data_IF_710960580533
#
_entry.id   IF_710960580533
#
_cell.length_a   1.000
_cell.length_b   1.000
_cell.length_c   1.000
_cell.angle_alpha   90.00
_cell.angle_beta   90.00
_cell.angle_gamma   90.00
#
_symmetry.space_group_name_H-M   'P 1'
#
loop_
_entity.id
_entity.type
_entity.pdbx_description
1 polymer ?
#
# COMPACT_ATOMS: atom_id res chain seq x y z
N UNK A 1 -19.91 -7.11 3.06
CA UNK A 1 -18.86 -5.85 2.94
C UNK A 1 -17.80 -6.76 1.99
N UNK A 2 -17.15 -6.67 1.39
CA UNK A 2 -16.14 -7.87 0.98
C UNK A 2 -14.35 -6.89 1.34
N UNK A 3 -13.47 -7.15 1.49
CA UNK A 3 -12.39 -7.05 2.10
C UNK A 3 -11.45 -7.89 1.03
N UNK A 4 -10.29 -7.34 0.38
CA UNK A 4 -9.12 -7.96 0.01
C UNK A 4 -7.54 -6.84 0.84
N UNK A 5 -7.26 -7.78 0.80
CA UNK A 5 -5.54 -7.07 1.41
C UNK A 5 -4.54 -6.95 0.25
N UNK A 6 -3.63 -5.91 0.00
CA UNK A 6 -2.44 -6.24 -0.80
C UNK A 6 -1.64 -6.30 0.24
N UNK A 7 -1.19 -7.41 0.05
CA UNK A 7 0.34 -7.64 0.72
C UNK A 7 1.72 -7.91 -0.06
N UNK A 8 3.06 -7.01 0.83
CA UNK A 8 4.37 -7.38 -0.02
C UNK A 8 5.23 -6.20 0.17
N UNK A 9 6.10 -6.23 -0.20
CA UNK A 9 7.24 -5.43 0.29
C UNK A 9 6.81 -3.61 -0.27
N UNK A 10 7.26 -2.83 0.54
CA UNK A 10 7.81 -1.33 -0.29
C UNK A 10 8.20 -1.80 -1.29
N UNK A 11 7.37 -0.78 -2.45
CA UNK A 11 8.32 -0.73 -4.03
C UNK A 11 7.79 -2.26 -4.49
N UNK A 12 6.83 -3.00 -4.45
CA UNK A 12 6.17 -4.22 -5.11
C UNK A 12 5.82 -3.86 -6.03
N UNK A 13 4.79 -2.72 -6.08
CA UNK A 13 3.59 -2.22 -7.01
C UNK A 13 2.24 -2.43 -6.73
N UNK A 14 1.87 -2.49 -5.03
CA UNK A 14 0.77 -2.32 -4.69
C UNK A 14 -0.14 -1.57 -5.41
N UNK A 15 0.17 0.12 -5.55
CA UNK A 15 -0.44 1.04 -5.85
C UNK A 15 -0.74 0.47 -7.44
N UNK A 16 -0.18 -0.09 -8.62
CA UNK A 16 -0.17 -0.60 -9.41
C UNK A 16 -1.17 -1.72 -10.13
N UNK A 17 -2.02 -2.36 -8.68
CA UNK A 17 -2.45 -3.77 -8.49
C UNK A 17 -3.63 -2.53 -7.72
N UNK A 18 -3.89 -2.22 -7.07
CA UNK A 18 -4.71 -1.31 -6.93
C UNK A 18 -5.64 -0.55 -7.56
N UNK A 19 -5.18 0.01 -8.48
CA UNK A 19 -5.66 0.83 -9.82
C UNK A 19 -6.53 -0.39 -10.60
N UNK A 20 -6.20 -1.81 -10.93
CA UNK A 20 -7.14 -2.71 -11.45
C UNK A 20 -8.47 -2.83 -10.47
N UNK A 21 -8.09 -2.80 -9.60
CA UNK A 21 -9.22 -3.83 -8.70
C UNK A 21 -10.01 -2.27 -8.25
N UNK A 22 -9.96 -1.31 -8.16
CA UNK A 22 -10.66 0.16 -8.23
C UNK A 22 -11.21 0.04 -9.46
N UNK A 23 -10.99 -0.77 -10.70
CA UNK A 23 -11.60 -0.48 -11.77
C UNK A 23 -12.58 -1.59 -11.96
N UNK A 24 -12.41 -2.56 -10.70
CA UNK A 24 -13.21 -3.54 -10.16
C UNK A 24 -14.65 -3.17 -9.02
N UNK A 25 -14.26 -1.81 -9.06
CA UNK A 25 -15.70 -1.29 -8.39
C UNK A 25 -14.98 -1.59 -6.40
N UNK A 26 -13.52 -1.93 -6.18
CA UNK A 26 -13.41 -1.69 -4.61
C UNK A 26 -12.50 -0.17 -4.40
N UNK A 27 -13.42 -0.33 -2.99
CA UNK A 27 -12.58 1.55 -2.39
C UNK A 27 -11.34 1.22 -2.22
N UNK A 28 -10.51 1.63 -2.80
CA UNK A 28 -9.06 1.85 -2.60
C UNK A 28 -8.91 2.54 -0.93
N UNK A 29 -7.70 1.95 0.45
CA UNK A 29 -7.93 2.40 1.64
C UNK A 29 -6.16 2.24 1.20
N UNK A 30 -5.44 3.71 1.06
CA UNK A 30 -3.92 3.26 1.44
C UNK A 30 -3.47 4.19 2.38
N UNK A 31 -3.07 3.56 3.88
CA UNK A 31 -2.35 4.13 4.89
C UNK A 31 -1.61 5.00 4.47
N UNK A 32 -0.83 4.43 3.57
CA UNK A 32 0.49 5.40 3.21
C UNK A 32 0.03 6.83 3.10
N UNK A 33 -1.15 6.66 2.02
CA UNK A 33 -1.63 7.70 1.16
C UNK A 33 -2.12 8.78 2.56
N UNK A 34 -2.91 8.04 3.37
CA UNK A 34 -3.88 8.99 4.55
C UNK A 34 -2.74 9.31 5.35
N UNK A 35 -1.70 9.03 5.52
CA UNK A 35 -0.62 9.47 6.83
C UNK A 35 0.44 10.44 5.65
N UNK A 36 -0.04 10.56 4.56
CA UNK A 36 0.99 11.48 3.86
C UNK A 36 -0.02 12.60 3.61
N UNK A 37 -1.30 12.33 3.65
CA UNK A 37 -2.12 13.75 3.63
C UNK A 37 -2.19 14.10 4.88
N UNK A 38 -2.25 13.20 5.87
CA UNK A 38 -1.82 14.06 7.65
C UNK A 38 -0.95 14.96 7.71
N UNK A 39 0.09 14.38 6.69
CA UNK A 39 1.95 14.72 6.97
C UNK A 39 1.59 16.32 6.37
N UNK A 40 1.03 16.40 4.73
CA UNK A 40 0.43 17.80 4.46
C UNK A 40 -0.49 18.80 4.78
N UNK A 41 -1.14 18.04 5.74
CA UNK A 41 -2.53 18.97 6.56
C UNK A 41 -1.67 19.65 7.70
N UNK A 42 -0.59 18.73 8.00
CA UNK A 42 0.19 19.47 9.23
C UNK A 42 -0.54 19.13 10.57
N UNK A 43 -1.25 18.14 10.39
CA UNK A 43 -2.30 17.63 12.14
C UNK A 43 -1.20 17.52 12.70
N UNK A 44 -1.64 16.98 13.70
CA UNK A 44 -0.47 16.95 14.94
C UNK A 44 -0.13 15.33 14.47
N UNK A 45 -1.09 14.40 14.16
CA UNK A 45 -0.61 12.99 13.55
C UNK A 45 0.33 13.49 12.69
N UNK A 46 -0.36 14.03 11.47
CA UNK A 46 1.16 13.89 10.59
C UNK A 46 2.30 14.29 10.76
N UNK A 47 2.59 15.17 11.85
CA UNK A 47 3.64 15.58 12.27
C UNK A 47 4.61 14.52 13.26
N UNK A 48 3.93 13.73 13.88
CA UNK A 48 4.26 12.62 14.75
C UNK A 48 4.42 11.64 13.43
N UNK A 49 3.84 11.17 12.77
CA UNK A 49 3.70 10.06 11.43
C UNK A 49 4.72 10.55 10.42
N UNK A 50 5.33 11.52 10.13
CA UNK A 50 6.36 11.92 9.08
C UNK A 50 8.02 12.23 10.21
N UNK A 51 8.08 12.32 11.17
CA UNK A 51 9.16 11.70 12.00
C UNK A 51 9.52 9.76 11.87
N UNK A 52 8.14 9.19 12.35
CA UNK A 52 8.81 7.81 12.19
C UNK A 52 8.63 7.16 10.42
N UNK A 53 7.83 7.81 9.63
CA UNK A 53 8.01 7.61 8.54
C UNK A 53 9.28 8.06 7.61
N UNK A 54 9.76 9.35 7.75
CA UNK A 54 11.52 9.46 7.60
C UNK A 54 12.60 8.45 7.87
N UNK A 55 12.02 7.52 9.17
CA UNK A 55 13.19 6.81 9.89
C UNK A 55 12.93 5.72 9.17
N UNK A 56 11.91 5.07 8.03
CA UNK A 56 11.24 3.95 7.60
C UNK A 56 11.02 3.22 8.65
N UNK A 57 10.19 3.32 9.96
CA UNK A 57 9.79 2.58 10.84
C UNK A 57 7.54 2.64 10.01
N UNK A 58 7.50 1.80 11.43
CA UNK A 58 5.79 2.47 11.53
C UNK A 58 5.16 3.24 12.16
N UNK A 59 4.23 3.77 12.02
CA UNK A 59 3.05 4.33 13.36
C UNK A 59 2.67 3.23 13.83
N UNK A 60 2.66 3.74 15.42
CA UNK A 60 1.63 3.17 16.36
C UNK A 60 0.53 2.11 15.69
N UNK A 61 0.23 1.05 15.81
CA UNK A 61 -0.76 0.28 15.62
C UNK A 61 -2.29 0.92 15.73
N UNK A 62 -2.76 1.32 17.06
CA UNK A 62 -3.69 1.43 17.66
C UNK A 62 -3.64 2.96 16.78
N UNK A 63 -3.02 3.94 16.09
CA UNK A 63 -3.29 4.91 15.76
C UNK A 63 -3.59 4.76 14.19
N UNK A 64 -2.92 3.79 13.62
CA UNK A 64 -3.44 3.54 12.48
C UNK A 64 -4.78 2.52 12.13
N UNK A 65 -5.02 1.74 13.34
CA UNK A 65 -6.33 1.08 13.29
C UNK A 65 -6.95 2.10 13.48
N UNK A 66 -7.43 3.21 14.38
CA UNK A 66 -8.02 4.30 14.51
C UNK A 66 -8.30 4.79 13.17
N UNK A 67 -7.51 5.31 12.48
CA UNK A 67 -7.81 6.00 11.23
C UNK A 67 -8.71 5.24 10.30
N UNK A 68 -8.33 3.93 9.79
CA UNK A 68 -9.26 2.34 9.19
C UNK A 68 -10.80 3.13 9.61
N UNK A 69 -10.33 2.93 11.19
CA UNK A 69 -12.36 2.82 11.65
C UNK A 69 -13.13 3.87 11.46
N UNK A 70 -12.44 5.14 11.68
CA UNK A 70 -12.62 6.51 11.20
C UNK A 70 -13.43 6.25 10.12
N UNK A 71 -12.24 6.01 9.09
CA UNK A 71 -12.68 6.12 8.03
C UNK A 71 -13.46 5.04 6.97
N UNK A 72 -13.74 3.89 8.23
CA UNK A 72 -14.80 3.33 7.48
C UNK A 72 -16.26 3.14 8.07
N UNK A 73 -16.53 3.99 9.56
CA UNK A 73 -17.45 4.40 9.49
C UNK A 73 -18.05 5.20 9.53
N UNK A 74 -17.26 6.34 8.49
CA UNK A 74 -17.68 7.83 7.69
C UNK A 74 -18.52 6.98 6.57
N UNK A 75 -18.53 5.94 6.01
CA UNK A 75 -18.97 5.21 4.42
C UNK A 75 -20.21 4.46 4.45
N UNK A 76 -20.74 4.59 3.96
CA UNK A 76 -21.86 3.43 3.43
C UNK A 76 -21.54 2.01 3.37
N UNK A 77 -22.13 0.87 4.23
CA UNK A 77 -21.78 -0.22 4.72
C UNK A 77 -22.24 -1.36 3.74
N UNK A 78 -22.07 -1.05 2.19
CA UNK A 78 -22.16 -1.68 1.22
C UNK A 78 -21.07 -1.81 0.06
N UNK A 79 -19.96 -1.09 0.13
CA UNK A 79 -18.97 -0.88 -0.39
C UNK A 79 -17.57 -2.16 0.17
N UNK A 80 -17.56 -2.57 -1.36
CA UNK A 80 -15.61 -3.51 -1.03
C UNK A 80 -14.99 -3.30 -0.90
N UNK A 81 -13.76 -3.09 0.03
CA UNK A 81 -12.60 -2.30 0.21
C UNK A 81 -11.36 -3.11 0.03
N UNK A 82 -10.25 -2.30 -0.61
CA UNK A 82 -9.40 -2.82 -0.76
C UNK A 82 -8.27 -1.84 -0.16
N UNK A 83 -7.14 -3.01 1.14
CA UNK A 83 -6.71 -2.13 2.09
C UNK A 83 -5.04 -2.68 1.30
N UNK A 84 -4.30 -1.32 1.13
CA UNK A 84 -3.11 -1.09 1.01
C UNK A 84 -2.10 -0.80 2.15
N UNK A 85 -1.33 -1.63 2.27
CA UNK A 85 -0.68 -1.12 3.23
C UNK A 85 -0.99 -1.30 4.88
N UNK A 86 -2.02 -2.03 4.73
CA UNK A 86 -2.76 -2.27 6.49
C UNK A 86 -3.53 -3.54 6.04
N UNK A 87 -3.33 -4.35 6.74
CA UNK A 87 -2.59 -4.50 7.98
C UNK A 87 -0.73 -4.91 7.85
N UNK A 88 -0.08 -4.47 8.61
CA UNK A 88 1.57 -4.62 8.53
C UNK A 88 2.05 -5.00 9.31
N UNK A 89 1.18 -5.46 10.39
CA UNK A 89 1.29 -6.74 12.07
C UNK A 89 0.29 -7.27 12.21
N UNK A 90 0.65 -8.03 12.81
CA UNK A 90 -0.24 -9.27 13.31
C UNK A 90 -1.43 -8.33 14.30
N UNK A 91 -0.76 -7.63 15.12
CA UNK A 91 -2.09 -6.77 15.86
C UNK A 91 -3.01 -6.16 15.01
N UNK A 92 -2.22 -5.58 13.80
CA UNK A 92 -3.23 -5.12 13.13
C UNK A 92 -4.43 -5.41 12.27
N UNK A 93 -4.11 -6.89 11.95
CA UNK A 93 -4.46 -7.77 11.26
C UNK A 93 -5.60 -8.55 11.94
N UNK A 94 -5.72 -9.02 13.48
CA UNK A 94 -6.63 -9.34 14.07
C UNK A 94 -7.82 -8.15 14.44
N UNK A 95 -7.06 -6.66 14.83
CA UNK A 95 -8.01 -5.88 14.64
C UNK A 95 -8.83 -5.15 13.24
N UNK A 96 -7.97 -5.67 11.78
CA UNK A 96 -9.38 -5.16 11.03
C UNK A 96 -9.97 -6.42 10.87
N UNK A 97 -9.86 -8.07 11.17
CA UNK A 97 -10.90 -9.35 11.65
C UNK A 97 -11.75 -8.50 12.19
N UNK A 98 -11.49 -8.29 13.46
CA UNK A 98 -12.89 -7.25 14.60
C UNK A 98 -13.82 -6.12 14.05
N UNK A 99 -12.73 -5.46 13.61
CA UNK A 99 -13.45 -4.08 12.88
C UNK A 99 -14.28 -4.71 11.23
N UNK A 100 -14.24 -5.51 10.29
CA UNK A 100 -14.56 -5.62 9.28
C UNK A 100 -15.83 -7.05 10.38
N UNK A 101 -15.66 -7.47 10.95
CA UNK A 101 -16.59 -8.36 11.56
C UNK A 101 -18.04 -7.67 12.33
N UNK A 102 -17.94 -6.35 12.97
CA UNK A 102 -18.61 -5.43 13.46
C UNK A 102 -19.34 -4.82 12.18
N UNK A 103 -19.03 -4.62 10.94
CA UNK A 103 -19.62 -4.34 10.14
C UNK A 103 -20.27 -5.24 9.32
N UNK A 104 -20.43 -6.33 9.57
CA UNK A 104 -20.92 -7.59 8.84
C UNK A 104 -20.61 -7.71 7.70
N UNK A 105 -19.14 -7.51 7.59
CA UNK A 105 -18.09 -7.85 6.44
C UNK A 105 -16.87 -8.74 6.90
N UNK A 106 -15.97 -9.44 5.76
CA UNK A 106 -14.59 -10.57 6.15
C UNK A 106 -14.02 -10.11 5.07
N UNK A 107 -12.59 -10.48 5.35
CA UNK A 107 -11.45 -10.43 4.55
C UNK A 107 -11.51 -11.61 3.65
N UNK A 108 -12.06 -11.51 2.20
CA UNK A 108 -12.20 -12.48 1.45
C UNK A 108 -10.38 -13.62 1.07
N UNK A 109 -9.67 -12.30 0.60
CA UNK A 109 -8.73 -12.59 -0.34
C UNK A 109 -7.15 -11.88 -0.06
N UNK A 110 -6.35 -12.41 0.32
CA UNK A 110 -4.74 -11.25 0.06
C UNK A 110 -4.19 -11.74 -1.01
N UNK A 111 -3.62 -10.99 -2.04
CA UNK A 111 -2.68 -10.61 -2.60
C UNK A 111 -1.55 -10.31 -2.14
N UNK A 112 -0.62 -11.31 -2.43
CA UNK A 112 0.54 -10.99 -1.98
C UNK A 112 1.85 -10.59 -3.32
N UNK A 113 2.27 -9.69 -3.46
CA UNK A 113 3.36 -9.69 -4.27
C UNK A 113 4.71 -9.71 -3.85
N UNK A 114 5.31 -10.70 -4.54
CA UNK A 114 6.36 -11.09 -4.19
C UNK A 114 7.74 -10.82 -5.38
N UNK A 115 8.72 -9.90 -4.65
CA UNK A 115 9.71 -9.07 -5.24
C UNK A 115 10.71 -9.09 -4.70
N UNK A 116 11.85 -9.43 -5.22
CA UNK A 116 13.27 -9.66 -4.19
C UNK A 116 13.64 -7.92 -3.97
N UNK A 117 14.51 -7.80 -3.23
CA UNK A 117 14.92 -6.95 -2.21
C UNK A 117 15.81 -5.83 -3.66
N UNK A 118 16.49 -6.53 -4.11
CA UNK A 118 17.21 -5.61 -5.47
C UNK A 118 16.60 -5.32 -6.51
N UNK A 119 15.46 -5.76 -6.49
CA UNK A 119 14.09 -5.11 -7.93
C UNK A 119 13.49 -3.73 -7.21
N UNK A 120 13.13 -4.20 -5.64
CA UNK A 120 12.81 -3.10 -4.79
C UNK A 120 13.68 -2.22 -4.68
N UNK A 121 14.96 -1.82 -4.24
CA UNK A 121 15.70 -0.91 -4.29
C UNK A 121 15.78 -0.30 -5.74
N UNK A 122 15.99 -0.98 -6.50
CA UNK A 122 16.00 -0.14 -8.20
C UNK A 122 14.72 0.25 -7.78
N UNK A 123 13.27 -0.18 -7.82
CA UNK A 123 12.52 0.63 -8.05
C UNK A 123 11.82 1.86 -7.20
N UNK A 124 12.19 1.61 -5.70
CA UNK A 124 12.06 2.89 -4.94
C UNK A 124 13.17 3.97 -5.63
N UNK A 125 14.29 3.75 -5.78
CA UNK A 125 15.10 4.91 -5.88
C UNK A 125 15.01 5.77 -7.21
N UNK A 126 14.44 4.98 -8.33
CA UNK A 126 13.76 5.30 -9.46
C UNK A 126 12.19 6.47 -9.40
N UNK A 127 11.79 6.41 -8.02
CA UNK A 127 10.38 6.21 -8.38
C UNK A 127 10.31 7.60 -7.72
N UNK A 128 9.33 8.62 -8.77
CA UNK A 128 9.04 9.92 -8.66
C UNK A 128 8.00 9.82 -8.48
N UNK A 129 6.88 11.04 -8.16
CA UNK A 129 5.53 11.32 -7.35
C UNK A 129 4.97 12.73 -7.83
N UNK A 130 3.55 12.80 -8.25
CA UNK A 130 3.05 14.39 -8.41
C UNK A 130 2.77 14.70 -6.40
N UNK A 131 2.88 15.81 -6.63
CA UNK A 131 2.60 16.16 -5.70
C UNK A 131 1.19 16.61 -5.03
N UNK A 132 0.62 16.81 -6.02
CA UNK A 132 -0.92 17.64 -6.34
C UNK A 132 -1.79 16.29 -6.59
N UNK A 133 -1.58 15.48 -7.24
CA UNK A 133 -2.48 13.80 -7.85
C UNK A 133 -2.24 13.04 -7.01
N UNK A 134 -0.69 12.95 -6.75
CA UNK A 134 -0.37 11.74 -6.41
C UNK A 134 0.17 10.26 -7.05
N UNK A 135 -0.08 10.38 -8.66
CA UNK A 135 0.24 9.44 -9.49
C UNK A 135 1.85 9.37 -9.75
N UNK A 136 2.05 8.05 -9.87
CA UNK A 136 3.62 7.49 -9.24
C UNK A 136 3.84 7.22 -10.91
N UNK A 137 5.39 7.74 -11.19
CA UNK A 137 6.18 7.58 -11.97
C UNK A 137 7.46 6.79 -11.68
N UNK A 138 8.12 6.32 -12.85
CA UNK A 138 9.41 5.94 -12.45
C UNK A 138 10.46 6.43 -13.68
N UNK A 139 11.67 6.56 -12.87
CA UNK A 139 12.79 7.05 -14.41
C UNK A 139 13.10 6.21 -16.04
N UNK A 140 13.05 5.30 -15.06
CA UNK A 140 13.24 3.85 -16.40
C UNK A 140 11.61 3.24 -16.57
N UNK A 141 10.91 2.71 -15.94
CA UNK A 141 9.96 1.30 -16.29
C UNK A 141 8.71 2.30 -16.44
N UNK A 142 8.72 3.28 -15.83
CA UNK A 142 6.94 4.45 -16.29
C UNK A 142 7.48 5.41 -16.05
N UNK A 143 8.50 6.22 -17.20
CA UNK A 143 8.77 7.71 -17.43
C UNK A 143 7.50 8.53 -17.93
N UNK A 144 7.70 9.77 -17.06
CA UNK A 144 6.56 10.96 -17.78
C UNK A 144 7.35 11.00 -18.80
N UNK A 145 5.82 11.88 -19.69
CA UNK A 145 6.23 12.14 -21.36
C UNK A 145 7.04 13.41 -21.46
N UNK A 146 6.80 14.34 -20.42
CA UNK A 146 8.13 15.06 -20.06
C UNK A 146 8.78 15.09 -18.72
N UNK A 147 9.63 14.58 -18.72
CA UNK A 147 10.16 13.48 -17.33
C UNK A 147 10.37 14.20 -16.23
N UNK A 148 10.48 15.79 -16.10
CA UNK A 148 10.20 16.24 -14.98
C UNK A 148 8.70 16.44 -14.07
N UNK A 149 7.81 16.40 -15.62
CA UNK A 149 6.71 16.90 -15.49
C UNK A 149 5.71 15.90 -15.70
N UNK A 150 4.67 16.08 -14.10
CA UNK A 150 3.29 15.16 -14.41
C UNK A 150 2.60 15.32 -15.40
N UNK A 151 1.77 14.08 -16.31
CA UNK A 151 1.34 14.10 -17.60
C UNK A 151 -0.01 14.53 -17.28
N UNK A 152 -0.68 14.34 -16.13
CA UNK A 152 -1.96 14.89 -15.78
C UNK A 152 -2.10 16.62 -15.12
N UNK A 153 -1.69 16.89 -14.21
CA UNK A 153 -1.03 17.49 -13.66
C UNK A 153 -0.16 19.05 -14.15
N UNK A 154 0.56 18.62 -14.92
CA UNK A 154 2.27 18.81 -15.27
C UNK A 154 3.04 19.68 -14.36
N UNK A 155 2.83 19.41 -12.91
CA UNK A 155 3.38 19.67 -11.68
C UNK A 155 4.88 18.69 -11.74
N UNK A 156 5.97 19.26 -11.05
CA UNK A 156 6.73 18.98 -10.78
C UNK A 156 6.82 17.23 -9.81
N UNK A 157 7.53 16.52 -10.47
CA UNK A 157 7.74 14.95 -9.65
C UNK A 157 8.74 15.16 -9.20
N UNK A 158 8.61 14.52 -8.12
CA UNK A 158 9.51 14.57 -7.16
C UNK A 158 9.46 13.16 -6.52
N UNK A 159 11.30 12.61 -5.78
CA UNK A 159 10.90 11.56 -4.84
C UNK A 159 10.49 11.85 -3.41
N UNK A 160 10.25 10.94 -3.04
CA UNK A 160 9.78 10.68 -1.82
C UNK A 160 10.56 10.96 -1.02
N UNK A 161 10.50 11.62 0.46
CA UNK A 161 11.63 11.59 1.38
C UNK A 161 12.25 10.02 1.68
N UNK A 162 11.09 9.11 2.29
CA UNK A 162 11.36 7.83 2.19
C UNK A 162 11.81 6.73 1.40
N UNK A 163 12.04 7.32 0.02
CA UNK A 163 12.55 6.62 -1.32
C UNK A 163 14.28 6.54 -1.02
N UNK A 164 15.37 7.36 -0.15
CA UNK A 164 16.58 7.32 -0.45
C UNK A 164 17.15 5.87 0.20
N UNK A 165 18.13 5.83 -0.26
CA UNK A 165 18.52 4.20 0.74
C UNK A 165 19.27 3.98 1.47
N UNK A 166 19.40 4.82 2.36
CA UNK A 166 18.68 4.50 4.06
C UNK A 166 17.86 3.75 4.09
N UNK A 167 17.07 4.80 4.22
CA UNK A 167 15.45 4.44 4.26
C UNK A 167 14.77 3.18 3.73
N UNK A 168 15.47 3.22 2.57
CA UNK A 168 14.90 1.52 1.95
C UNK A 168 14.94 0.76 2.26
N UNK A 169 16.66 0.52 2.99
CA UNK A 169 17.15 -0.65 3.72
C UNK A 169 16.03 -0.81 5.21
N UNK A 170 16.13 0.10 5.46
CA UNK A 170 15.28 -0.02 6.53
C UNK A 170 13.83 -0.58 6.91
N UNK A 171 12.98 0.09 5.81
CA UNK A 171 11.86 -0.35 5.70
C UNK A 171 11.95 -2.28 4.87
N UNK A 172 12.87 -2.27 4.54
CA UNK A 172 12.54 -3.70 3.84
C UNK A 172 13.40 -4.69 5.44
N UNK A 173 13.85 -4.16 5.98
CA UNK A 173 13.99 -5.08 7.51
C UNK A 173 12.97 -5.30 8.36
N UNK A 174 11.96 -3.80 8.55
CA UNK A 174 10.66 -3.81 9.07
C UNK A 174 9.33 -4.57 8.64
N UNK A 175 9.40 -4.52 7.44
CA UNK A 175 9.03 -5.52 6.31
C UNK A 175 9.02 -6.99 6.94
N UNK A 176 10.14 -7.68 6.77
CA UNK A 176 10.79 -8.63 7.06
C UNK A 176 10.60 -9.52 8.63
N UNK A 177 10.39 -8.01 9.69
CA UNK A 177 10.17 -8.46 10.95
C UNK A 177 8.79 -8.67 11.57
N UNK A 178 7.93 -7.69 11.02
CA UNK A 178 6.34 -6.94 10.96
C UNK A 178 5.51 -7.32 10.49
N UNK A 179 5.96 -7.67 9.12
CA UNK A 179 4.63 -7.74 7.85
C UNK A 179 4.68 -8.96 7.40
N UNK A 180 6.04 -9.70 7.47
CA UNK A 180 6.15 -10.85 6.37
C UNK A 180 5.56 -11.96 7.34
N UNK A 181 5.56 -12.18 8.73
CA UNK A 181 4.63 -12.94 9.40
C UNK A 181 3.21 -13.07 9.09
N UNK A 182 2.86 -12.06 8.23
CA UNK A 182 1.45 -11.92 8.14
C UNK A 182 0.87 -12.83 7.22
N UNK A 183 2.14 -13.25 6.18
CA UNK A 183 1.89 -14.27 5.07
C UNK A 183 1.36 -15.81 5.57
N UNK A 184 2.60 -16.38 6.43
CA UNK A 184 2.05 -17.62 7.39
C UNK A 184 0.69 -17.40 7.91
N UNK A 185 0.22 -15.55 8.60
CA UNK A 185 -0.41 -15.80 9.39
C UNK A 185 -2.25 -15.99 8.37
N UNK A 186 -2.75 -15.38 7.31
CA UNK A 186 -2.84 -15.75 6.15
C UNK A 186 -3.13 -17.08 5.24
N UNK A 187 -2.07 -17.21 5.16
CA UNK A 187 -1.56 -18.80 4.27
C UNK A 187 -2.15 -19.78 5.47
N UNK A 188 -2.28 -19.83 6.67
CA UNK A 188 -2.98 -20.65 7.73
C UNK A 188 -4.80 -20.97 7.45
N UNK A 189 -5.37 -19.32 6.89
CA UNK A 189 -6.43 -19.19 6.40
C UNK A 189 -7.05 -19.39 4.96
N UNK A 190 -6.11 -19.80 4.78
CA UNK A 190 -6.38 -20.20 2.58
C UNK A 190 -6.69 -19.18 1.90
N UNK A 191 -6.40 -17.58 2.32
CA UNK A 191 -6.68 -16.64 1.90
C UNK A 191 -5.57 -16.39 0.86
N UNK A 192 -4.59 -16.74 0.73
CA UNK A 192 -3.27 -16.41 -0.12
C UNK A 192 -3.04 -16.45 -1.25
N UNK A 193 -2.34 -15.33 -2.40
CA UNK A 193 -2.26 -15.43 -3.91
C UNK A 193 -1.38 -14.61 -4.00
N UNK A 194 -0.69 -15.99 -4.48
CA UNK A 194 1.04 -14.99 -4.53
C UNK A 194 1.02 -15.09 -5.99
N UNK A 195 1.67 -13.51 -6.05
CA UNK A 195 2.08 -13.18 -7.66
C UNK A 195 3.61 -12.37 -7.94
N UNK A 196 4.17 -12.88 -8.83
CA UNK A 196 5.40 -12.36 -9.12
C UNK A 196 5.11 -10.92 -9.84
N UNK A 197 5.81 -10.11 -8.26
CA UNK A 197 5.63 -8.61 -9.21
C UNK A 197 6.84 -8.49 -10.03
N UNK A 198 7.78 -8.91 -10.09
CA UNK A 198 8.98 -8.86 -10.96
C UNK A 198 8.71 -8.98 -12.64
N UNK A 199 7.65 -9.62 -13.15
CA UNK A 199 6.63 -9.30 -14.57
C UNK A 199 6.56 -7.77 -14.80
N UNK A 200 5.65 -8.20 -16.37
CA UNK A 200 6.00 -6.80 -16.91
C UNK A 200 4.32 -6.23 -16.03
N UNK A 201 3.93 -5.02 -15.60
CA UNK A 201 2.71 -4.62 -15.30
C UNK A 201 1.66 -5.15 -16.09
N UNK A 202 1.52 -5.43 -17.11
CA UNK A 202 0.20 -6.18 -17.56
C UNK A 202 0.12 -7.00 -17.49
N UNK A 203 0.95 -8.41 -17.45
CA UNK A 203 1.14 -9.66 -16.55
C UNK A 203 1.06 -9.71 -14.99
N UNK A 204 1.41 -8.86 -14.56
CA UNK A 204 1.18 -8.62 -13.11
C UNK A 204 -0.20 -8.52 -12.50
N UNK A 205 -1.03 -7.44 -13.65
CA UNK A 205 -2.34 -7.18 -13.54
C UNK A 205 -3.38 -8.30 -14.19
N UNK A 206 -2.87 -8.85 -15.26
CA UNK A 206 -3.52 -10.06 -15.44
C UNK A 206 -3.54 -11.27 -14.48
N UNK A 207 -2.97 -11.62 -13.99
CA UNK A 207 -2.58 -12.32 -13.02
C UNK A 207 -3.14 -12.60 -11.74
N UNK A 208 -3.27 -11.11 -11.36
CA UNK A 208 -4.40 -10.71 -10.41
C UNK A 208 -5.89 -11.18 -10.71
N UNK A 209 -6.26 -10.48 -11.82
CA UNK A 209 -7.75 -10.78 -12.09
C UNK A 209 -7.93 -12.09 -12.03
N UNK A 210 -6.53 -13.09 -12.37
CA UNK A 210 -7.21 -14.39 -13.03
C UNK A 210 -6.99 -15.24 -11.50
N UNK A 211 -6.44 -14.89 -10.42
CA UNK A 211 -6.68 -15.06 -9.38
C UNK A 211 -8.04 -14.42 -8.70
N UNK A 212 -8.68 -13.94 -8.74
CA UNK A 212 -9.52 -13.09 -7.59
C UNK A 212 -10.80 -13.52 -8.59
N UNK A 213 -11.21 -13.82 -9.84
CA UNK A 213 -11.98 -14.31 -10.51
C UNK A 213 -12.15 -13.94 -11.96
#
# INVERSE_FOLDING_TARGET
MNAVVLLGPPGAGKGTVAEVLVDKGYRHVSTGDLLREQIRLETPLGLEAKQLMDQGKFVPDDVVVGMIRDLLSSRAAESNYLFDGFPRTLVQAEKLDELLGSLNGTLEEVVLLECPDDVIVERLSGRRTCSKCGSVYHVKFNPASNEDLCDIEGCELTQRPDDNAETIRKRLVVYAEQTAPLITYYEAKGLVHPIDATQRIDQVRAAVLEKLG
#
